data_IF_597029281254
#
_entry.id   IF_597029281254
#
_cell.length_a   1.000
_cell.length_b   1.000
_cell.length_c   1.000
_cell.angle_alpha   90.00
_cell.angle_beta   90.00
_cell.angle_gamma   90.00
#
_symmetry.space_group_name_H-M   'P 1'
#
loop_
_entity.id
_entity.type
_entity.pdbx_description
1 polymer ?
#
# COMPACT_ATOMS: atom_id res chain seq x y z
N UNK A 1 6.81 -9.65 6.99
CA UNK A 1 6.83 -9.03 5.57
C UNK A 1 5.75 -7.84 6.36
N UNK A 2 6.83 -6.97 5.91
CA UNK A 2 6.82 -5.28 6.43
C UNK A 2 6.13 -4.63 5.27
N UNK A 3 4.80 -3.82 5.51
CA UNK A 3 4.24 -2.69 5.05
C UNK A 3 4.60 -1.35 4.91
N UNK A 4 5.80 -0.66 4.25
CA UNK A 4 6.33 0.11 3.90
C UNK A 4 5.85 1.46 3.11
N UNK A 5 6.07 2.34 3.69
CA UNK A 5 5.68 3.77 2.39
C UNK A 5 6.40 3.50 1.34
N UNK A 6 5.72 3.46 0.19
CA UNK A 6 6.03 3.44 -0.86
C UNK A 6 5.57 1.78 -1.83
N UNK A 7 5.34 1.11 -0.95
CA UNK A 7 4.50 -0.43 -1.18
C UNK A 7 3.52 -0.03 -1.80
N UNK A 8 3.09 -1.03 -2.81
CA UNK A 8 1.68 -1.25 -3.44
C UNK A 8 1.20 -2.20 -2.92
N UNK A 9 -0.09 -2.52 -3.04
CA UNK A 9 -0.99 -3.25 -2.08
C UNK A 9 -2.44 -2.99 -2.39
N UNK A 10 -3.31 -4.20 -2.61
CA UNK A 10 -4.51 -4.12 -3.09
C UNK A 10 -5.21 -4.73 -1.56
N UNK A 11 -6.59 -4.04 -1.62
CA UNK A 11 -8.01 -4.32 -0.65
C UNK A 11 -8.48 -5.26 -0.83
N UNK A 12 -8.00 -6.71 -0.25
CA UNK A 12 -8.92 -8.06 -0.61
C UNK A 12 -10.71 -7.30 -0.94
N UNK A 13 -11.39 -6.57 0.14
CA UNK A 13 -12.21 -6.88 0.44
C UNK A 13 -13.06 -5.06 -0.64
N UNK A 14 -12.02 -4.84 -1.16
CA UNK A 14 -12.21 -3.45 -2.33
C UNK A 14 -11.76 -3.88 -3.49
N UNK A 15 -11.43 -5.24 -4.37
CA UNK A 15 -10.17 -5.14 -5.02
C UNK A 15 -10.67 -4.08 -6.73
N UNK A 16 -12.18 -3.57 -6.52
CA UNK A 16 -12.94 -2.59 -7.71
C UNK A 16 -11.91 -0.87 -6.96
N UNK A 17 -11.12 -0.87 -6.00
CA UNK A 17 -10.67 0.16 -5.69
C UNK A 17 -9.32 0.42 -6.14
N UNK A 18 -9.11 -0.77 -6.91
CA UNK A 18 -7.42 -0.64 -7.63
C UNK A 18 -6.30 -0.81 -6.67
N UNK A 19 -5.19 -0.76 -7.14
CA UNK A 19 -3.97 -0.69 -6.54
C UNK A 19 -3.38 0.70 -6.00
N UNK A 20 -3.24 0.03 -4.27
CA UNK A 20 -3.18 1.66 -3.72
C UNK A 20 -1.89 1.58 -3.41
N UNK A 21 -1.23 2.87 -3.19
CA UNK A 21 -0.06 3.06 -2.70
C UNK A 21 -0.24 3.03 -1.28
N UNK A 22 0.91 2.87 -0.15
CA UNK A 22 0.77 3.08 1.11
C UNK A 22 1.76 4.40 1.52
N UNK A 23 0.82 5.14 1.57
CA UNK A 23 1.98 6.38 2.04
C UNK A 23 2.52 6.55 3.41
N UNK A 24 2.04 5.88 4.28
CA UNK A 24 2.50 5.81 5.81
C UNK A 24 1.36 4.41 6.39
N UNK A 25 2.82 3.99 7.46
CA UNK A 25 2.29 2.54 8.43
C UNK A 25 2.97 2.63 9.39
N UNK A 26 1.92 3.10 10.31
CA UNK A 26 2.53 2.82 11.82
C UNK A 26 1.70 2.52 12.48
N UNK A 27 2.72 1.25 13.41
CA UNK A 27 1.93 0.16 14.06
C UNK A 27 1.29 -1.01 13.32
N UNK A 28 -0.50 -0.73 13.40
CA UNK A 28 -1.46 -1.67 12.76
C UNK A 28 -2.30 -0.74 11.82
N UNK A 29 -1.91 0.46 11.83
CA UNK A 29 -2.67 1.89 10.55
C UNK A 29 -2.08 2.29 9.25
N UNK A 30 -2.45 2.10 8.84
CA UNK A 30 -1.32 1.84 7.44
C UNK A 30 -2.20 2.62 6.62
N UNK A 31 -2.17 3.88 5.74
CA UNK A 31 -2.85 4.94 5.03
C UNK A 31 -2.24 4.80 3.73
N UNK A 32 -3.56 4.42 2.88
CA UNK A 32 -3.08 4.29 1.22
C UNK A 32 -3.99 5.31 0.99
N UNK A 33 -3.22 5.35 -0.42
CA UNK A 33 -3.96 5.98 -1.67
C UNK A 33 -4.11 5.23 -2.66
N UNK A 34 -5.70 5.38 -2.69
CA UNK A 34 -6.31 4.14 -3.89
C UNK A 34 -6.87 4.86 -4.89
N UNK A 35 -6.78 4.90 -6.12
CA UNK A 35 -7.44 5.95 -7.49
C UNK A 35 -8.86 5.91 -7.57
N UNK A 36 -9.84 4.51 -7.17
CA UNK A 36 -11.02 4.89 -6.69
C UNK A 36 -11.69 5.45 -5.97
N UNK A 37 -10.94 5.07 -4.84
CA UNK A 37 -11.45 5.90 -3.28
C UNK A 37 -10.51 6.49 -2.60
N UNK A 38 -9.21 7.34 -3.11
CA UNK A 38 -8.55 8.07 -2.64
C UNK A 38 -7.85 7.86 -1.44
N UNK A 39 -7.18 8.53 -0.30
CA UNK A 39 -6.89 8.37 0.61
C UNK A 39 -7.55 7.89 2.23
N UNK A 40 -7.83 6.20 2.06
CA UNK A 40 -8.21 5.80 3.27
C UNK A 40 -6.82 4.92 4.14
N UNK A 41 -7.81 5.28 5.14
CA UNK A 41 -6.90 4.32 6.92
C UNK A 41 -6.88 3.03 7.09
N UNK A 42 -6.13 2.12 6.88
CA UNK A 42 -6.93 1.20 6.77
C UNK A 42 -6.28 0.37 8.24
N UNK A 43 -6.98 -0.54 8.93
CA UNK A 43 -6.28 -1.42 10.28
C UNK A 43 -6.16 -2.32 9.52
N UNK A 44 -4.68 -3.21 9.52
CA UNK A 44 -4.53 -4.78 8.91
C UNK A 44 -4.66 -5.67 10.50
N UNK A 45 -5.37 -5.40 11.35
CA UNK A 45 -6.38 -6.01 12.34
C UNK A 45 -7.35 -6.47 11.74
N UNK A 46 -8.20 -5.60 10.67
CA UNK A 46 -9.17 -5.69 10.09
C UNK A 46 -9.37 -6.10 8.51
N UNK A 47 -8.47 -5.05 8.28
CA UNK A 47 -8.31 -5.36 6.49
C UNK A 47 -6.96 -6.56 5.87
N UNK A 48 -7.30 -7.15 5.43
CA UNK A 48 -6.50 -7.84 4.23
C UNK A 48 -6.15 -7.20 3.05
N UNK A 49 -4.45 -7.09 3.22
CA UNK A 49 -3.88 -6.26 1.95
C UNK A 49 -3.16 -7.58 1.51
N UNK A 50 -3.41 -7.62 -0.05
CA UNK A 50 -2.22 -7.99 -0.86
C UNK A 50 -0.93 -7.03 -1.06
N UNK A 51 0.05 -7.54 -0.94
CA UNK A 51 1.74 -6.86 -0.88
C UNK A 51 2.27 -7.12 -2.37
N UNK A 52 1.67 -6.32 -3.80
CA UNK A 52 1.95 -6.58 -4.82
C UNK A 52 3.39 -6.09 -5.27
N UNK A 53 4.02 -5.03 -4.85
CA UNK A 53 5.28 -4.67 -4.74
C UNK A 53 5.99 -4.31 -3.38
N UNK A 54 7.19 -4.57 -3.18
CA UNK A 54 7.57 -4.14 -1.98
C UNK A 54 7.97 -2.31 -2.42
N UNK A 55 8.49 -1.73 -1.21
CA UNK A 55 9.11 -0.96 -2.12
C UNK A 55 10.45 -0.44 -2.18
N UNK A 56 11.24 -1.63 -2.10
CA UNK A 56 12.90 -1.96 -2.49
C UNK A 56 12.89 -2.20 -3.86
N UNK A 57 11.31 -2.63 -4.79
CA UNK A 57 11.33 -2.73 -6.15
C UNK A 57 11.53 -1.16 -6.81
N UNK A 58 10.92 -0.41 -6.21
CA UNK A 58 10.33 0.91 -6.40
C UNK A 58 11.55 1.89 -6.54
N UNK A 59 12.32 1.40 -5.46
CA UNK A 59 13.15 2.64 -5.60
C UNK A 59 14.82 1.74 -6.18
N UNK A 60 14.70 0.98 -6.25
CA UNK A 60 15.84 0.19 -7.65
C UNK A 60 15.60 0.35 -8.62
N UNK A 61 14.73 1.62 -9.04
CA UNK A 61 14.69 2.75 -10.23
C UNK A 61 14.67 4.00 -10.57
N UNK A 62 14.86 4.40 -9.12
CA UNK A 62 14.86 5.61 -8.79
C UNK A 62 16.48 6.27 -9.03
N UNK A 63 17.50 5.38 -9.23
CA UNK A 63 19.16 6.03 -8.70
C UNK A 63 19.53 5.64 -10.43
N UNK A 64 19.11 5.60 -11.13
CA UNK A 64 20.05 5.65 -12.19
C UNK A 64 19.35 7.24 -13.58
N UNK A 65 19.76 8.28 -13.22
CA UNK A 65 19.53 9.45 -13.96
C UNK A 65 20.10 10.66 -13.46
#
# INVERSE_FOLDING_TARGET
MSITPGALVRLQDRPDWGLGQVQSAIGRRVTVNFPEAGKVVLDLDRATLDVEVSAEEVEARQEEG
#
